data_IF_013806978545
#
_entry.id   IF_013806978545
#
_cell.length_a   1.000
_cell.length_b   1.000
_cell.length_c   1.000
_cell.angle_alpha   90.00
_cell.angle_beta   90.00
_cell.angle_gamma   90.00
#
_symmetry.space_group_name_H-M   'P 1'
#
loop_
_entity.id
_entity.type
_entity.pdbx_description
1 polymer ?
#
# COMPACT_ATOMS: atom_id res chain seq x y z
N UNK A 1 12.72 -14.35 -34.46
CA UNK A 1 12.27 -12.87 -33.59
C UNK A 1 13.25 -13.19 -31.98
N UNK A 2 14.28 -12.27 -31.77
CA UNK A 2 14.68 -12.22 -30.45
C UNK A 2 13.96 -11.85 -29.84
N UNK A 3 13.26 -11.50 -28.36
CA UNK A 3 13.22 -10.83 -27.49
C UNK A 3 14.35 -10.23 -26.70
N UNK A 4 14.75 -9.53 -27.02
CA UNK A 4 15.86 -8.60 -26.12
C UNK A 4 15.16 -8.51 -24.44
N UNK A 5 16.16 -8.93 -23.36
CA UNK A 5 15.25 -8.24 -22.23
C UNK A 5 15.85 -6.56 -22.18
N UNK A 6 14.67 -5.64 -22.21
CA UNK A 6 15.14 -3.98 -22.47
C UNK A 6 15.70 -3.57 -20.87
N UNK A 7 15.26 -4.76 -20.13
CA UNK A 7 15.99 -3.97 -18.36
C UNK A 7 16.34 -5.50 -17.37
N UNK A 8 17.70 -5.58 -17.27
CA UNK A 8 18.14 -6.28 -15.94
C UNK A 8 17.76 -4.76 -14.61
N UNK A 9 16.60 -5.33 -14.45
CA UNK A 9 16.34 -4.80 -12.68
C UNK A 9 17.00 -5.54 -12.26
N UNK A 10 17.87 -5.04 -11.21
CA UNK A 10 18.18 -5.80 -9.20
C UNK A 10 16.96 -6.13 -9.22
N UNK A 11 16.21 -7.45 -8.68
CA UNK A 11 15.46 -7.34 -7.66
C UNK A 11 15.75 -6.52 -6.63
N UNK A 12 15.35 -5.29 -6.91
CA UNK A 12 15.31 -4.56 -5.86
C UNK A 12 14.38 -5.33 -4.59
N UNK A 13 15.25 -5.43 -3.15
CA UNK A 13 14.93 -6.69 -2.57
C UNK A 13 13.58 -6.45 -2.89
N UNK A 14 12.50 -7.43 -2.70
CA UNK A 14 10.95 -7.60 -1.82
C UNK A 14 11.70 -7.39 -0.53
N UNK A 15 11.37 -6.38 0.09
CA UNK A 15 11.69 -6.27 1.47
C UNK A 15 10.83 -7.15 2.17
N UNK A 16 10.49 -8.44 1.92
CA UNK A 16 10.16 -9.79 2.78
C UNK A 16 10.77 -9.16 4.28
N UNK A 17 10.64 -8.32 4.81
CA UNK A 17 9.95 -8.01 6.19
C UNK A 17 8.79 -8.50 6.64
N UNK A 18 8.95 -10.04 6.82
CA UNK A 18 8.57 -10.77 7.43
C UNK A 18 7.28 -10.34 8.44
N UNK A 19 6.13 -10.74 7.81
CA UNK A 19 4.77 -10.73 8.15
C UNK A 19 4.30 -12.38 9.02
N UNK A 20 5.09 -12.91 9.42
CA UNK A 20 4.86 -13.96 10.74
C UNK A 20 4.35 -13.24 11.73
N UNK A 21 3.36 -13.15 12.31
CA UNK A 21 2.76 -11.94 13.04
C UNK A 21 3.81 -12.42 14.75
N UNK A 22 4.49 -11.59 14.56
CA UNK A 22 4.94 -10.85 15.89
C UNK A 22 5.22 -10.13 16.24
N UNK A 23 4.54 -9.10 17.48
CA UNK A 23 4.29 -8.17 17.58
C UNK A 23 5.60 -7.32 17.72
N UNK A 24 5.91 -6.48 16.63
CA UNK A 24 6.88 -5.32 16.54
C UNK A 24 5.80 -3.97 17.06
N UNK A 25 6.51 -3.76 18.39
CA UNK A 25 6.46 -1.98 18.26
C UNK A 25 6.34 -0.89 17.48
N UNK A 26 5.57 -1.16 16.58
CA UNK A 26 5.59 0.33 15.36
C UNK A 26 5.67 0.91 15.98
N UNK A 27 6.53 2.44 15.91
CA UNK A 27 6.64 3.18 16.25
C UNK A 27 7.10 4.45 15.10
N UNK A 28 6.07 5.74 15.48
CA UNK A 28 6.38 6.54 14.44
C UNK A 28 7.42 6.98 13.36
N UNK A 29 8.80 6.55 13.68
CA UNK A 29 9.97 6.72 13.48
C UNK A 29 10.25 6.57 12.08
N UNK A 30 9.85 7.31 11.28
CA UNK A 30 9.95 7.58 9.83
C UNK A 30 10.19 7.19 8.95
N UNK A 31 9.75 5.67 8.92
CA UNK A 31 9.06 4.85 7.94
C UNK A 31 7.66 4.43 8.00
N UNK A 32 6.58 4.49 8.65
CA UNK A 32 5.67 3.84 9.51
C UNK A 32 4.83 3.51 8.64
N UNK A 33 4.16 4.13 7.76
CA UNK A 33 3.35 3.89 6.29
C UNK A 33 3.75 3.77 5.51
N UNK A 34 2.87 3.05 4.54
CA UNK A 34 3.20 3.51 3.18
C UNK A 34 2.13 3.72 2.60
N UNK A 35 1.70 3.98 1.47
CA UNK A 35 0.78 4.32 0.00
C UNK A 35 -0.04 5.53 0.76
N UNK A 36 0.80 6.52 1.51
CA UNK A 36 -0.59 7.76 1.71
C UNK A 36 -0.89 8.14 2.98
N UNK A 37 -1.00 6.51 3.95
CA UNK A 37 -0.95 6.45 5.35
C UNK A 37 -0.37 7.43 5.95
N UNK A 38 -0.85 8.04 6.76
CA UNK A 38 0.12 8.77 8.27
C UNK A 38 -0.14 7.94 9.28
N UNK A 39 1.54 8.63 10.00
CA UNK A 39 1.28 7.34 11.35
C UNK A 39 1.06 8.65 12.43
N UNK A 40 -0.19 7.99 13.45
CA UNK A 40 -0.68 8.70 14.30
C UNK A 40 -0.52 7.83 15.48
N UNK A 41 -0.31 8.18 16.52
CA UNK A 41 -0.97 7.94 17.74
C UNK A 41 -2.29 7.44 18.01
N UNK A 42 -3.08 6.76 18.95
CA UNK A 42 -4.17 6.24 19.65
C UNK A 42 -4.10 6.85 20.49
N UNK A 43 -5.20 7.30 21.65
CA UNK A 43 -5.57 7.33 22.96
C UNK A 43 -4.77 6.45 23.51
N UNK A 44 -4.14 5.03 23.47
CA UNK A 44 -3.56 4.18 24.51
C UNK A 44 -1.92 4.47 23.92
N UNK A 45 -1.45 5.37 23.09
CA UNK A 45 -0.40 5.40 22.69
C UNK A 45 -0.06 4.71 21.52
N UNK A 46 -1.02 3.88 20.62
CA UNK A 46 -0.21 2.75 19.97
C UNK A 46 -0.40 3.43 18.47
N UNK A 47 0.47 3.53 17.78
CA UNK A 47 0.63 4.13 16.66
C UNK A 47 -0.17 3.22 15.45
N UNK A 48 -1.06 3.61 14.51
CA UNK A 48 -2.00 3.39 13.82
C UNK A 48 -1.51 4.71 12.67
N UNK A 49 -1.65 3.52 11.12
CA UNK A 49 -1.93 4.19 9.71
C UNK A 49 -3.02 4.84 9.31
N UNK A 50 -3.47 6.05 9.52
CA UNK A 50 -4.87 6.91 9.24
C UNK A 50 -4.21 7.24 7.65
N UNK A 51 -5.70 6.92 6.72
CA UNK A 51 -5.52 7.11 5.63
C UNK A 51 -6.60 7.95 5.25
N UNK A 52 -6.15 9.12 4.76
CA UNK A 52 -6.75 10.38 4.80
C UNK A 52 -7.37 10.54 3.26
N UNK A 53 -8.28 9.72 2.51
CA UNK A 53 -8.46 9.63 1.11
C UNK A 53 -9.39 10.47 0.40
N UNK A 54 -9.82 11.68 -0.19
CA UNK A 54 -11.40 12.18 -0.18
C UNK A 54 -11.32 12.01 -1.25
N UNK A 55 -12.05 10.40 -2.31
CA UNK A 55 -12.20 10.06 -3.19
C UNK A 55 -13.62 10.34 -3.57
N UNK A 56 -13.58 10.62 -5.20
CA UNK A 56 -14.77 11.19 -5.99
C UNK A 56 -15.90 9.96 -5.92
N UNK A 57 -17.14 9.95 -6.24
CA UNK A 57 -18.07 9.29 -6.55
C UNK A 57 -18.32 8.92 -8.36
N UNK A 58 -16.91 9.29 -9.10
CA UNK A 58 -17.34 9.01 -10.68
C UNK A 58 -16.90 7.93 -10.73
N UNK A 59 -17.38 6.61 -11.44
CA UNK A 59 -16.77 5.95 -12.02
C UNK A 59 -16.12 5.71 -13.35
N UNK A 60 -14.92 5.00 -12.84
CA UNK A 60 -13.60 4.93 -13.69
C UNK A 60 -13.04 3.75 -13.15
N UNK A 61 -13.40 2.50 -13.76
CA UNK A 61 -13.31 1.05 -13.33
C UNK A 61 -11.50 1.17 -13.57
N UNK A 62 -11.02 0.67 -12.34
CA UNK A 62 -9.82 0.03 -12.68
C UNK A 62 -9.93 -1.59 -11.61
N UNK A 63 -9.09 -2.43 -12.74
CA UNK A 63 -8.66 -3.56 -11.90
C UNK A 63 -7.76 -4.07 -11.19
N UNK A 64 -7.79 -3.62 -9.95
CA UNK A 64 -6.44 -4.59 -8.97
C UNK A 64 -5.79 -5.42 -9.50
N UNK A 65 -4.07 -5.39 -8.88
CA UNK A 65 -3.58 -6.74 -9.01
C UNK A 65 -3.80 -7.69 -7.94
N UNK A 66 -4.56 -7.26 -7.25
CA UNK A 66 -5.36 -8.47 -5.79
C UNK A 66 -6.94 -9.02 -6.43
N UNK A 67 -7.25 -8.76 -7.88
CA UNK A 67 -8.57 -9.51 -8.68
C UNK A 67 -9.69 -8.62 -8.41
N UNK A 68 -9.65 -7.44 -7.65
CA UNK A 68 -10.77 -6.97 -7.30
C UNK A 68 -11.29 -5.56 -7.96
N UNK A 69 -11.98 -5.44 -8.34
CA UNK A 69 -12.28 -4.49 -9.41
C UNK A 69 -12.84 -3.05 -8.13
N UNK A 70 -12.35 -1.51 -8.43
CA UNK A 70 -12.75 -0.41 -7.95
C UNK A 70 -13.54 0.24 -9.05
N UNK A 71 -14.04 1.33 -8.41
CA UNK A 71 -15.35 2.44 -8.96
C UNK A 71 -13.78 3.14 -9.22
N UNK A 72 -13.13 3.56 -8.72
CA UNK A 72 -11.75 4.56 -9.26
C UNK A 72 -10.49 4.19 -8.65
N UNK A 73 -9.74 4.81 -9.64
CA UNK A 73 -8.19 4.54 -8.69
C UNK A 73 -7.61 5.09 -7.44
N UNK A 74 -8.75 5.91 -6.94
CA UNK A 74 -8.83 6.71 -5.74
C UNK A 74 -8.97 5.59 -5.05
N UNK A 75 -10.26 4.91 -5.06
CA UNK A 75 -10.92 3.82 -4.25
C UNK A 75 -9.97 2.29 -4.07
N UNK A 76 -8.91 2.65 -4.94
CA UNK A 76 -7.82 1.56 -5.07
C UNK A 76 -6.70 1.88 -4.40
N UNK A 77 -6.32 3.24 -4.30
CA UNK A 77 -4.92 3.47 -3.05
C UNK A 77 -5.71 3.97 -1.93
N UNK A 78 -7.04 4.39 -1.72
CA UNK A 78 -7.29 3.87 -0.28
C UNK A 78 -7.34 3.02 0.13
N UNK A 79 -7.67 1.63 -0.14
CA UNK A 79 -7.40 0.54 -0.06
C UNK A 79 -6.12 -0.14 0.32
N UNK A 80 -5.42 0.01 -0.51
CA UNK A 80 -3.42 0.27 -0.16
C UNK A 80 -3.06 0.60 0.64
N UNK A 81 -3.56 1.89 0.86
CA UNK A 81 -3.51 2.50 2.41
C UNK A 81 -4.00 1.83 3.88
N UNK A 82 -5.39 1.11 3.82
CA UNK A 82 -6.09 0.71 4.51
C UNK A 82 -5.31 -0.57 4.92
N UNK A 83 -4.91 -1.40 3.65
CA UNK A 83 -4.02 -2.67 4.10
C UNK A 83 -2.55 -2.90 4.01
N UNK A 84 -2.14 -1.52 3.88
CA UNK A 84 -0.47 -1.17 3.82
C UNK A 84 -0.37 -2.14 3.21
N UNK A 85 -0.72 -2.67 1.88
CA UNK A 85 -0.26 -3.17 1.37
C UNK A 85 -0.32 -2.69 -0.60
N UNK A 86 0.51 -3.15 -0.98
CA UNK A 86 0.65 -2.37 -2.70
C UNK A 86 -0.69 -3.00 -4.02
N UNK A 87 -1.62 -2.46 -4.22
CA UNK A 87 -2.40 -2.92 -4.91
C UNK A 87 -2.45 -1.95 -6.29
N UNK A 88 -2.06 -2.52 -7.56
CA UNK A 88 -1.57 -1.99 -8.97
C UNK A 88 -2.49 -1.67 -9.80
N UNK A 89 -3.56 -1.05 -10.84
CA UNK A 89 -4.11 -1.05 -11.17
C UNK A 89 -4.09 -1.74 -12.22
#
# INVERSE_FOLDING_TARGET
QELNMLFYGECDQVDESQDEGSGVEMDCEEKSCKFGGVCEYDSEGVPQCVCNFHCSQALDPVCGSNGKLYDNACKLREESCNQQKGIMP
#
